data_IF_305481152796
#
_entry.id   IF_305481152796
#
_cell.length_a   1.000
_cell.length_b   1.000
_cell.length_c   1.000
_cell.angle_alpha   90.00
_cell.angle_beta   90.00
_cell.angle_gamma   90.00
#
_symmetry.space_group_name_H-M   'P 1'
#
loop_
_entity.id
_entity.type
_entity.pdbx_description
1 polymer ?
#
# COMPACT_ATOMS: atom_id res chain seq x y z
N UNK A 1 -25.23 -66.25 17.60
CA UNK A 1 -26.63 -66.97 17.92
C UNK A 1 -27.48 -65.69 17.36
N UNK A 2 -28.37 -66.15 16.31
CA UNK A 2 -29.72 -65.98 16.05
C UNK A 2 -29.97 -64.09 15.99
N UNK A 3 -30.19 -63.16 15.02
CA UNK A 3 -30.99 -63.99 13.35
C UNK A 3 -31.42 -62.89 12.56
N UNK A 4 -31.68 -62.38 11.27
CA UNK A 4 -32.24 -62.13 10.52
C UNK A 4 -33.81 -62.52 10.50
N UNK A 5 -34.67 -61.63 10.27
CA UNK A 5 -36.02 -61.39 10.00
C UNK A 5 -36.75 -60.64 9.05
N UNK A 6 -37.10 -60.86 8.25
CA UNK A 6 -37.92 -60.20 6.87
C UNK A 6 -38.91 -60.26 6.68
N UNK A 7 -40.11 -60.00 5.67
CA UNK A 7 -41.43 -59.51 5.22
C UNK A 7 -42.64 -58.80 5.91
N UNK A 8 -43.05 -57.97 5.26
CA UNK A 8 -44.10 -58.19 4.38
C UNK A 8 -44.51 -57.65 2.90
N UNK A 9 -44.66 -58.26 1.92
CA UNK A 9 -44.80 -57.02 0.59
C UNK A 9 -46.41 -56.84 0.55
N UNK A 10 -46.99 -56.21 -0.61
CA UNK A 10 -47.73 -55.96 -1.68
C UNK A 10 -48.34 -54.47 -2.16
N UNK A 11 -48.55 -54.70 -3.39
CA UNK A 11 -48.76 -55.08 -4.43
C UNK A 11 -48.60 -53.90 -5.84
N UNK A 12 -49.04 -54.56 -6.95
CA UNK A 12 -49.29 -54.26 -8.32
C UNK A 12 -49.47 -52.45 -8.74
N UNK A 13 -48.75 -52.16 -9.64
CA UNK A 13 -49.44 -52.38 -11.47
C UNK A 13 -50.49 -51.41 -11.63
N UNK A 14 -50.35 -50.83 -12.83
CA UNK A 14 -49.30 -50.40 -13.93
C UNK A 14 -49.38 -49.26 -15.02
N UNK A 15 -48.78 -48.94 -15.88
CA UNK A 15 -48.70 -48.05 -17.17
C UNK A 15 -47.35 -46.82 -17.06
N UNK A 16 -47.14 -47.22 -18.04
CA UNK A 16 -46.08 -45.93 -18.58
C UNK A 16 -46.92 -44.92 -19.37
N UNK A 17 -46.00 -44.04 -20.09
CA UNK A 17 -44.95 -44.58 -21.09
C UNK A 17 -43.40 -43.27 -21.13
N UNK A 18 -42.44 -43.27 -20.97
CA UNK A 18 -41.16 -43.10 -22.33
C UNK A 18 -40.95 -41.36 -22.23
N UNK A 19 -40.16 -41.33 -21.58
CA UNK A 19 -38.83 -40.23 -22.47
C UNK A 19 -38.67 -38.85 -22.33
N UNK A 20 -37.80 -37.93 -22.58
CA UNK A 20 -36.12 -38.28 -22.86
C UNK A 20 -35.50 -37.61 -21.54
N UNK A 21 -34.44 -37.87 -21.27
CA UNK A 21 -33.10 -36.97 -20.68
C UNK A 21 -33.15 -35.92 -21.23
N UNK A 22 -33.22 -34.97 -20.28
CA UNK A 22 -32.58 -33.24 -20.59
C UNK A 22 -31.52 -33.30 -20.51
N UNK A 23 -30.26 -33.15 -21.25
CA UNK A 23 -29.02 -32.47 -21.04
C UNK A 23 -29.27 -31.34 -20.18
N UNK A 24 -28.10 -31.45 -18.90
CA UNK A 24 -27.68 -30.76 -17.99
C UNK A 24 -26.41 -29.60 -19.18
N UNK A 25 -27.37 -28.45 -19.76
CA UNK A 25 -26.21 -27.47 -20.27
C UNK A 25 -25.58 -27.23 -19.29
N UNK A 26 -24.33 -27.29 -19.07
CA UNK A 26 -23.38 -26.30 -18.12
C UNK A 26 -23.70 -24.83 -17.86
N UNK A 27 -23.94 -24.11 -17.44
CA UNK A 27 -24.53 -22.91 -17.28
C UNK A 27 -23.04 -22.37 -17.47
N UNK A 28 -23.31 -21.99 -19.31
CA UNK A 28 -22.09 -20.69 -19.07
C UNK A 28 -21.65 -20.27 -18.23
N UNK A 29 -21.05 -19.31 -17.99
CA UNK A 29 -20.51 -18.49 -17.14
C UNK A 29 -20.13 -16.80 -18.16
N UNK A 30 -20.84 -16.05 -17.94
CA UNK A 30 -20.78 -15.07 -18.71
C UNK A 30 -18.93 -14.65 -18.77
N UNK A 31 -19.26 -15.17 -20.09
CA UNK A 31 -17.69 -14.81 -20.12
C UNK A 31 -17.77 -13.54 -20.39
N UNK A 32 -17.21 -12.74 -20.00
CA UNK A 32 -16.70 -10.92 -19.81
C UNK A 32 -15.97 -10.69 -21.30
N UNK A 33 -16.67 -10.05 -21.89
CA UNK A 33 -16.06 -9.77 -23.56
C UNK A 33 -14.44 -9.76 -23.29
N UNK A 34 -13.60 -10.66 -24.36
CA UNK A 34 -12.46 -10.64 -24.59
C UNK A 34 -11.75 -9.17 -25.39
N UNK A 35 -12.50 -7.81 -25.30
CA UNK A 35 -11.93 -6.89 -25.79
C UNK A 35 -11.45 -6.38 -25.08
N UNK A 36 -10.82 -6.42 -23.80
CA UNK A 36 -9.75 -5.42 -22.67
C UNK A 36 -8.25 -6.20 -23.37
N UNK A 37 -7.72 -6.68 -23.80
CA UNK A 37 -6.29 -7.20 -24.10
C UNK A 37 -5.35 -6.27 -25.28
N UNK A 38 -5.85 -5.09 -24.74
CA UNK A 38 -4.24 -4.46 -26.16
C UNK A 38 -3.22 -4.37 -24.93
N UNK A 39 -1.77 -4.26 -25.56
CA UNK A 39 -0.80 -3.85 -25.40
C UNK A 39 -0.91 -2.12 -24.42
N UNK A 40 -0.63 -2.01 -22.91
CA UNK A 40 -0.50 -0.57 -22.43
C UNK A 40 0.55 -0.01 -22.99
N UNK A 41 0.17 0.66 -23.63
CA UNK A 41 0.92 2.02 -23.50
C UNK A 41 0.92 3.60 -23.15
N UNK A 42 1.51 4.16 -22.38
CA UNK A 42 1.78 5.27 -21.83
C UNK A 42 1.52 6.66 -22.81
N UNK A 43 0.45 6.91 -22.72
CA UNK A 43 0.07 8.46 -23.35
C UNK A 43 0.37 9.95 -22.51
N UNK A 44 0.19 9.93 -21.34
CA UNK A 44 -0.22 10.94 -20.48
C UNK A 44 0.40 10.56 -18.85
N UNK A 45 1.25 11.35 -18.35
CA UNK A 45 1.19 11.47 -17.16
C UNK A 45 1.21 13.35 -16.04
N UNK A 46 0.33 13.26 -15.34
CA UNK A 46 0.36 14.75 -14.46
C UNK A 46 0.07 14.78 -13.37
N UNK A 47 0.89 15.82 -12.42
CA UNK A 47 0.33 15.53 -11.45
C UNK A 47 -1.02 16.37 -11.45
N UNK A 48 -2.02 16.30 -10.53
CA UNK A 48 -3.15 17.04 -10.37
C UNK A 48 -2.51 17.65 -9.40
N UNK A 49 -2.35 17.38 -7.95
CA UNK A 49 -2.01 18.76 -6.69
C UNK A 49 -1.37 17.72 -5.75
N UNK A 50 -0.32 18.77 -4.89
CA UNK A 50 0.00 18.34 -3.56
C UNK A 50 -1.17 17.95 -2.66
N UNK A 51 -0.67 15.92 -2.43
CA UNK A 51 -1.66 16.31 -1.00
C UNK A 51 -1.24 16.97 0.21
N UNK A 52 0.25 16.66 0.74
CA UNK A 52 1.13 17.41 1.82
C UNK A 52 2.56 17.82 1.06
N UNK A 53 2.56 19.50 1.81
CA UNK A 53 3.97 19.78 1.57
C UNK A 53 4.38 20.29 2.76
N UNK A 54 5.42 19.67 2.92
CA UNK A 54 6.22 20.18 3.75
C UNK A 54 6.90 21.34 3.99
N UNK A 55 6.89 22.20 2.62
CA UNK A 55 7.88 23.26 2.17
C UNK A 55 6.72 24.79 2.54
N UNK A 56 6.78 24.90 3.86
CA UNK A 56 6.07 26.33 5.15
C UNK A 56 4.84 26.52 4.90
N UNK A 57 4.27 26.63 5.89
CA UNK A 57 3.24 27.99 6.25
C UNK A 57 2.84 29.13 5.30
N UNK A 58 3.88 29.23 4.14
CA UNK A 58 4.04 30.02 3.43
C UNK A 58 3.29 29.55 1.73
N UNK A 59 3.41 28.38 1.75
CA UNK A 59 2.55 27.40 0.72
C UNK A 59 1.74 26.21 1.04
N UNK A 60 0.44 26.38 1.47
CA UNK A 60 -0.46 25.38 2.32
C UNK A 60 -0.48 24.89 0.88
N UNK A 61 -0.89 23.44 1.18
CA UNK A 61 -2.09 22.40 0.33
C UNK A 61 -3.40 23.46 0.17
N UNK A 62 -4.47 23.07 -0.82
CA UNK A 62 -5.80 23.31 -0.76
C UNK A 62 -5.87 23.03 0.54
N UNK A 63 -5.94 21.74 0.61
CA UNK A 63 -5.98 20.91 1.95
C UNK A 63 -5.84 21.52 3.66
N UNK A 64 -4.83 22.27 3.77
CA UNK A 64 -4.23 23.28 4.87
C UNK A 64 -4.14 21.82 6.01
N UNK A 65 -3.58 20.57 5.46
CA UNK A 65 -3.23 19.70 6.78
C UNK A 65 -2.67 20.20 8.16
N UNK A 66 -1.81 21.09 7.66
CA UNK A 66 -1.26 21.86 8.69
C UNK A 66 -1.65 22.88 9.81
N UNK A 67 -3.21 23.29 9.38
CA UNK A 67 -3.33 23.97 10.37
C UNK A 67 -5.36 23.14 10.82
N UNK A 68 -5.60 22.54 9.67
CA UNK A 68 -6.50 21.56 9.96
C UNK A 68 -5.74 20.04 11.16
N UNK A 69 -4.54 19.57 11.18
CA UNK A 69 -4.15 17.92 11.50
C UNK A 69 -2.97 18.38 11.89
N UNK A 70 -2.30 19.63 12.19
CA UNK A 70 -1.16 20.07 12.74
C UNK A 70 0.12 18.74 11.99
N UNK A 71 -0.49 18.51 10.64
CA UNK A 71 1.08 17.92 10.06
C UNK A 71 1.42 18.98 8.92
N UNK A 72 3.07 18.98 9.07
CA UNK A 72 3.45 19.90 8.25
C UNK A 72 3.47 19.22 7.35
N UNK A 73 4.46 17.85 7.19
CA UNK A 73 5.27 16.99 5.94
C UNK A 73 4.77 15.35 6.24
N UNK A 74 5.12 14.68 5.42
CA UNK A 74 4.96 13.37 5.51
C UNK A 74 5.52 13.17 4.28
N UNK A 75 5.63 11.55 3.98
CA UNK A 75 6.08 10.45 2.98
C UNK A 75 4.90 9.57 2.76
N UNK A 76 5.15 8.66 1.94
CA UNK A 76 4.85 7.58 1.17
C UNK A 76 3.07 8.17 0.75
N UNK A 77 1.93 7.39 1.41
CA UNK A 77 0.84 7.47 0.65
C UNK A 77 0.13 6.44 0.55
N UNK A 78 0.25 5.36 0.93
CA UNK A 78 -0.65 4.13 0.63
C UNK A 78 -1.73 4.22 0.72
N UNK A 79 -2.46 3.81 -0.21
CA UNK A 79 -4.13 3.66 -0.31
C UNK A 79 -4.71 2.67 0.79
N UNK A 80 -5.44 2.47 0.83
CA UNK A 80 -7.09 1.23 0.95
C UNK A 80 -7.68 1.60 1.17
N UNK A 81 -8.72 1.19 -0.07
CA UNK A 81 -10.50 1.06 0.75
C UNK A 81 -11.09 0.25 1.50
N UNK A 82 -11.37 0.20 1.99
CA UNK A 82 -12.77 -0.62 3.42
C UNK A 82 -13.76 -0.19 3.44
N UNK A 83 -15.03 -1.00 3.61
CA UNK A 83 -16.08 -0.01 3.58
C UNK A 83 -16.74 1.12 2.62
N UNK A 84 -16.55 1.17 1.44
CA UNK A 84 -16.71 2.33 0.52
C UNK A 84 -16.12 3.57 1.21
N UNK A 85 -14.68 3.99 2.03
CA UNK A 85 -13.85 4.72 2.28
C UNK A 85 -12.48 4.51 2.37
N UNK A 86 -12.07 5.72 1.52
CA UNK A 86 -10.59 5.47 0.81
C UNK A 86 -9.62 6.04 2.58
N UNK A 87 -8.55 5.19 3.20
CA UNK A 87 -7.34 5.43 3.74
C UNK A 87 -6.26 5.32 2.92
N UNK A 88 -5.74 6.27 3.92
CA UNK A 88 -4.26 6.34 3.15
C UNK A 88 -3.01 6.32 4.19
N UNK A 89 -2.22 5.61 3.70
CA UNK A 89 -0.73 5.70 5.46
C UNK A 89 0.06 6.76 4.28
N UNK A 90 0.49 7.50 5.34
CA UNK A 90 2.00 8.01 5.48
C UNK A 90 3.14 7.45 6.26
N UNK A 91 3.91 7.80 5.96
CA UNK A 91 5.33 8.14 6.87
C UNK A 91 5.89 9.03 7.52
N UNK A 92 7.10 8.85 8.77
CA UNK A 92 7.98 9.87 8.71
C UNK A 92 6.87 10.95 8.96
N UNK A 93 5.70 11.48 9.76
CA UNK A 93 4.88 12.67 9.24
C UNK A 93 5.33 13.29 10.79
N UNK A 94 5.92 14.51 9.77
CA UNK A 94 6.19 15.80 10.16
C UNK A 94 5.46 16.58 11.54
N UNK A 95 5.04 17.03 12.38
CA UNK A 95 4.45 17.88 13.20
C UNK A 95 4.58 19.03 12.81
N UNK A 96 3.71 20.11 12.60
CA UNK A 96 3.92 21.73 12.33
C UNK A 96 3.96 22.61 13.76
N UNK A 97 3.41 22.51 15.16
CA UNK A 97 3.41 23.22 16.63
C UNK A 97 3.18 22.13 17.33
N UNK A 98 4.40 22.42 18.14
CA UNK A 98 4.46 21.76 19.22
C UNK A 98 4.13 20.37 19.48
N UNK A 99 4.53 19.40 18.59
CA UNK A 99 4.38 17.90 18.29
C UNK A 99 5.16 17.35 17.50
N UNK A 100 6.43 16.60 17.97
CA UNK A 100 7.14 15.72 17.35
C UNK A 100 8.54 16.93 16.35
N UNK A 101 9.36 17.87 17.67
CA UNK A 101 9.88 18.59 17.10
C UNK A 101 10.95 18.36 16.68
N UNK A 102 11.79 19.28 15.74
CA UNK A 102 13.14 18.53 15.13
C UNK A 102 14.50 17.94 16.10
N UNK A 103 15.03 16.88 15.52
CA UNK A 103 16.11 15.64 16.43
C UNK A 103 14.82 15.02 16.98
N UNK A 104 13.50 14.83 17.13
CA UNK A 104 12.73 13.71 17.41
C UNK A 104 12.71 12.64 16.04
N UNK A 105 12.30 11.20 16.53
CA UNK A 105 12.15 10.47 15.75
C UNK A 105 10.74 10.37 15.34
N UNK A 106 10.01 10.81 14.04
CA UNK A 106 8.60 11.37 13.53
C UNK A 106 7.52 9.64 13.33
N UNK A 107 6.41 10.32 14.04
CA UNK A 107 5.31 8.80 13.95
C UNK A 107 4.76 9.32 12.49
N UNK A 108 4.04 7.88 12.12
CA UNK A 108 2.88 7.61 11.31
C UNK A 108 1.71 8.24 11.44
N UNK A 109 1.02 8.29 10.09
CA UNK A 109 -0.27 9.37 9.92
C UNK A 109 -1.38 8.86 9.26
N UNK A 110 -2.17 9.21 9.17
CA UNK A 110 -3.29 8.20 8.57
C UNK A 110 -4.27 9.38 8.10
N UNK A 111 -4.05 9.30 6.59
CA UNK A 111 -5.32 10.22 5.79
C UNK A 111 -6.54 9.65 5.35
N UNK A 112 -7.62 9.80 5.35
CA UNK A 112 -8.87 9.47 4.60
C UNK A 112 -9.33 10.75 3.82
N UNK A 113 -10.25 10.08 2.71
CA UNK A 113 -11.55 10.96 1.49
C UNK A 113 -12.35 11.43 2.49
N UNK A 114 -12.69 12.77 2.40
CA UNK A 114 -14.15 12.81 2.98
C UNK A 114 -15.16 12.57 2.03
N UNK A 115 -14.56 12.43 0.99
CA UNK A 115 -15.81 11.70 0.00
C UNK A 115 -16.05 10.05 -0.28
N UNK A 116 -16.67 9.50 -0.43
CA UNK A 116 -16.64 7.78 -0.66
C UNK A 116 -15.79 7.76 -1.86
N UNK A 117 -15.00 6.21 -1.46
CA UNK A 117 -14.32 6.02 -2.42
C UNK A 117 -14.48 5.85 -3.99
N UNK A 118 -16.08 5.66 -4.30
CA UNK A 118 -16.08 5.76 -5.49
C UNK A 118 -16.24 7.00 -6.44
N UNK A 119 -16.88 7.71 -5.31
CA UNK A 119 -16.38 9.29 -5.85
C UNK A 119 -15.47 9.72 -6.44
N UNK A 120 -14.25 9.43 -5.27
CA UNK A 120 -12.84 9.48 -5.41
C UNK A 120 -12.17 8.85 -6.95
N UNK A 121 -12.56 7.23 -6.71
CA UNK A 121 -12.63 6.81 -8.59
C UNK A 121 -12.87 7.52 -9.62
N UNK A 122 -13.89 8.24 -9.21
CA UNK A 122 -14.27 9.22 -10.36
C UNK A 122 -13.93 10.19 -10.62
N UNK A 123 -13.59 11.29 -9.19
CA UNK A 123 -12.93 12.35 -9.25
C UNK A 123 -11.90 12.21 -8.45
N UNK A 124 -10.34 12.11 -8.72
CA UNK A 124 -9.80 11.86 -7.91
C UNK A 124 -9.48 13.11 -7.42
N UNK A 125 -9.27 14.13 -8.06
CA UNK A 125 -9.02 15.58 -8.03
C UNK A 125 -9.58 16.72 -6.93
N UNK A 126 -10.84 15.32 -6.29
CA UNK A 126 -11.25 15.86 -4.79
C UNK A 126 -10.44 15.62 -3.84
N UNK A 127 -9.64 15.18 -3.67
CA UNK A 127 -8.41 14.54 -2.69
C UNK A 127 -7.37 15.99 -2.51
N UNK A 128 -7.26 16.73 -3.36
CA UNK A 128 -6.44 17.74 -3.77
C UNK A 128 -7.21 18.87 -2.18
N UNK A 129 -8.54 18.91 -2.09
CA UNK A 129 -9.18 19.87 -1.08
C UNK A 129 -9.94 18.83 -0.24
N UNK A 130 -10.41 17.74 -0.47
CA UNK A 130 -11.27 16.88 0.91
C UNK A 130 -10.37 15.49 1.18
N UNK A 131 -9.20 15.75 1.61
CA UNK A 131 -8.40 14.89 2.35
C UNK A 131 -8.70 15.47 3.81
N UNK A 132 -8.62 14.79 4.59
CA UNK A 132 -8.94 14.52 6.15
C UNK A 132 -7.78 13.44 6.55
N UNK A 133 -7.65 13.94 7.85
CA UNK A 133 -6.68 13.27 8.93
C UNK A 133 -6.64 13.08 10.03
N UNK A 134 -6.39 11.69 10.29
CA UNK A 134 -7.24 11.32 11.65
C UNK A 134 -6.72 12.07 13.05
N UNK A 135 -7.59 12.34 13.89
CA UNK A 135 -6.88 13.62 14.82
C UNK A 135 -7.00 13.19 16.39
N UNK A 136 -6.51 13.92 17.25
CA UNK A 136 -6.71 13.62 18.57
C UNK A 136 -7.84 14.76 18.99
N UNK A 137 -8.55 14.19 20.25
CA UNK A 137 -9.29 14.98 20.37
C UNK A 137 -9.02 16.43 21.06
N UNK A 138 -9.53 17.52 20.89
CA UNK A 138 -9.14 18.80 21.49
C UNK A 138 -8.67 18.69 23.14
N UNK A 139 -8.83 17.49 23.69
CA UNK A 139 -8.13 17.68 25.24
C UNK A 139 -7.12 16.94 24.93
N UNK A 140 -6.58 16.43 24.02
CA UNK A 140 -5.59 15.88 24.30
C UNK A 140 -4.82 16.53 22.68
N UNK A 141 -5.27 17.62 21.96
CA UNK A 141 -4.07 18.16 21.32
C UNK A 141 -3.43 19.19 21.70
N UNK A 142 -2.24 19.56 21.54
CA UNK A 142 -1.07 20.43 21.68
C UNK A 142 -0.84 21.52 21.14
N UNK A 143 -1.21 21.47 19.68
CA UNK A 143 -0.81 22.01 18.23
C UNK A 143 -1.60 23.82 19.20
N UNK A 144 -3.16 23.28 19.04
CA UNK A 144 -3.85 24.51 19.15
C UNK A 144 -3.33 25.56 20.37
N UNK A 145 -2.78 25.39 21.48
CA UNK A 145 -2.10 26.22 21.94
C UNK A 145 -0.83 26.71 21.87
N UNK A 146 -0.22 26.23 21.06
CA UNK A 146 0.73 26.53 20.52
C UNK A 146 1.18 27.53 19.30
N UNK A 147 -0.09 27.30 18.22
CA UNK A 147 -0.34 28.33 16.80
C UNK A 147 -2.02 28.16 16.82
N UNK A 148 -3.04 29.35 17.22
CA UNK A 148 -4.18 29.15 17.42
C UNK A 148 -4.79 28.49 15.93
N UNK A 149 -4.04 28.59 14.60
CA UNK A 149 -4.43 28.29 13.41
C UNK A 149 -4.34 27.00 13.57
N UNK A 150 -4.29 26.19 14.13
CA UNK A 150 -4.03 25.06 14.52
C UNK A 150 -5.24 24.00 15.35
N UNK A 151 -6.04 23.60 14.70
CA UNK A 151 -7.63 22.55 14.96
C UNK A 151 -7.25 21.47 15.92
N UNK A 152 -6.56 20.75 15.30
CA UNK A 152 -6.25 19.63 16.20
C UNK A 152 -4.63 19.24 15.61
N UNK A 153 -4.48 18.00 16.75
CA UNK A 153 -3.52 17.01 16.56
C UNK A 153 -3.54 16.26 15.42
N UNK A 154 -2.76 15.21 14.46
CA UNK A 154 -2.70 14.25 14.21
C UNK A 154 -2.69 12.85 15.18
N UNK A 155 -3.25 11.94 15.09
CA UNK A 155 -3.60 10.87 15.87
C UNK A 155 -2.36 9.37 15.22
N UNK A 156 -1.21 9.50 15.71
CA UNK A 156 -0.44 8.81 14.97
C UNK A 156 -0.94 7.06 15.40
N UNK A 157 -0.82 6.36 14.14
CA UNK A 157 -0.99 4.33 14.54
C UNK A 157 -0.69 4.28 15.40
N UNK A 158 -0.74 4.07 16.50
CA UNK A 158 -0.64 3.60 18.28
C UNK A 158 -0.63 2.14 17.59
N UNK A 159 0.62 1.33 18.29
CA UNK A 159 0.86 -0.31 18.35
C UNK A 159 0.45 -0.98 19.56
N UNK A 160 0.09 -2.02 19.17
CA UNK A 160 -0.56 -3.01 20.81
C UNK A 160 -0.29 -4.45 19.94
N UNK A 161 1.47 -4.82 21.10
CA UNK A 161 1.47 -6.27 20.79
C UNK A 161 1.22 -6.73 21.39
N UNK A 162 1.58 -8.45 20.54
CA UNK A 162 1.29 -9.34 21.03
C UNK A 162 1.03 -10.01 22.15
N UNK A 163 -0.26 -10.66 22.86
CA UNK A 163 0.07 -11.31 24.09
C UNK A 163 1.60 -11.88 24.31
N UNK A 164 2.34 -12.05 25.39
CA UNK A 164 3.14 -12.51 26.01
C UNK A 164 4.75 -11.57 24.92
N UNK A 165 4.93 -11.12 24.00
CA UNK A 165 5.54 -10.27 23.46
C UNK A 165 5.88 -8.53 23.92
N UNK A 166 6.91 -8.28 23.72
CA UNK A 166 7.06 -6.94 24.29
C UNK A 166 7.30 -6.06 22.90
N UNK A 167 6.86 -4.92 23.32
CA UNK A 167 6.54 -3.58 21.93
C UNK A 167 8.28 -3.66 21.21
N UNK A 168 8.98 -3.27 22.44
CA UNK A 168 10.65 -3.25 21.40
C UNK A 168 11.18 -4.22 20.85
N UNK A 169 10.24 -5.41 20.32
CA UNK A 169 10.42 -6.33 19.34
C UNK A 169 10.22 -5.95 18.43
N UNK A 170 9.46 -5.24 18.10
CA UNK A 170 9.25 -4.67 16.73
C UNK A 170 8.97 -2.88 16.32
N UNK A 171 8.73 -2.27 17.86
CA UNK A 171 9.36 -0.85 17.15
C UNK A 171 10.79 -0.55 18.05
N UNK A 172 11.89 -0.14 17.14
CA UNK A 172 13.21 -0.48 17.97
C UNK A 172 13.86 0.89 17.33
N UNK A 173 13.18 2.17 16.65
CA UNK A 173 12.80 3.73 16.76
C UNK A 173 11.93 4.08 16.97
N UNK A 174 11.10 4.32 18.43
CA UNK A 174 9.71 4.65 18.69
C UNK A 174 10.13 6.42 18.73
N UNK A 175 9.22 6.70 18.14
CA UNK A 175 8.57 8.29 17.67
C UNK A 175 8.91 9.07 18.97
N UNK A 176 9.17 10.43 18.87
CA UNK A 176 9.27 11.33 20.17
C UNK A 176 10.29 11.21 20.92
N UNK A 177 10.48 12.13 22.01
CA UNK A 177 11.43 12.23 22.96
C UNK A 177 11.35 11.10 24.40
N UNK A 178 10.83 10.00 23.46
CA UNK A 178 10.76 9.02 24.31
C UNK A 178 9.38 9.02 24.98
N UNK A 179 9.08 7.45 25.76
CA UNK A 179 7.62 6.84 25.83
C UNK A 179 6.82 8.02 26.77
N UNK A 180 7.23 9.05 27.19
CA UNK A 180 6.18 9.49 27.89
C UNK A 180 5.18 10.33 27.74
N UNK A 181 5.05 10.80 26.59
CA UNK A 181 3.21 11.64 25.75
C UNK A 181 3.11 10.70 24.78
N UNK A 182 3.58 10.35 23.98
CA UNK A 182 3.26 9.63 22.89
C UNK A 182 3.77 7.57 22.98
N UNK A 183 3.00 7.21 23.76
CA UNK A 183 3.27 5.53 23.70
C UNK A 183 3.27 4.79 22.55
N UNK A 184 4.32 4.20 22.10
CA UNK A 184 3.78 2.85 21.40
C UNK A 184 3.71 3.19 19.88
N UNK A 185 4.30 4.15 19.57
CA UNK A 185 4.42 4.87 18.07
C UNK A 185 5.49 4.19 17.67
N UNK A 186 5.65 3.81 16.21
CA UNK A 186 6.56 3.64 15.54
C UNK A 186 7.27 4.83 15.41
N UNK A 187 8.58 5.51 14.76
CA UNK A 187 9.18 5.93 14.32
C UNK A 187 10.00 6.57 13.04
N UNK A 188 10.74 7.00 12.81
CA UNK A 188 11.73 7.15 11.47
C UNK A 188 12.01 6.19 11.04
N UNK A 189 12.08 6.03 9.51
CA UNK A 189 12.55 4.58 9.45
C UNK A 189 11.34 3.38 9.90
N UNK A 190 10.85 2.87 10.26
CA UNK A 190 9.41 2.41 11.08
C UNK A 190 8.12 2.56 10.67
N UNK A 191 7.90 2.41 8.86
CA UNK A 191 7.26 2.49 8.41
C UNK A 191 6.36 1.98 7.86
N UNK A 192 5.20 2.11 6.88
CA UNK A 192 4.35 1.46 6.40
C UNK A 192 4.76 0.83 5.35
N UNK A 193 4.69 -0.21 4.42
CA UNK A 193 5.40 -0.85 3.16
C UNK A 193 4.18 -1.02 2.21
N UNK A 194 3.42 -1.54 2.84
CA UNK A 194 1.84 -2.02 2.17
C UNK A 194 0.73 -2.53 3.20
N UNK A 195 -0.38 -2.18 2.40
CA UNK A 195 -1.35 -2.29 3.15
C UNK A 195 -2.59 -2.71 2.56
N UNK A 196 -3.52 -3.71 2.64
CA UNK A 196 -5.12 -4.23 2.34
C UNK A 196 -5.75 -4.23 3.37
N UNK A 197 -7.24 -4.47 2.80
CA UNK A 197 -8.22 -4.63 3.41
C UNK A 197 -8.82 -6.38 3.05
N UNK A 198 -9.11 -6.83 4.27
CA UNK A 198 -9.97 -7.64 4.50
C UNK A 198 -10.87 -8.28 5.72
N UNK A 199 -12.14 -8.38 5.55
CA UNK A 199 -13.24 -8.99 6.33
C UNK A 199 -13.52 -7.68 7.32
N UNK A 200 -13.85 -6.42 6.30
CA UNK A 200 -14.19 -4.66 7.15
C UNK A 200 -12.26 -4.43 8.16
N UNK A 201 -11.57 -5.24 7.83
CA UNK A 201 -10.15 -4.78 8.49
C UNK A 201 -9.18 -4.33 7.72
N UNK A 202 -8.25 -3.28 7.72
CA UNK A 202 -7.32 -3.16 7.49
C UNK A 202 -5.65 -3.62 8.06
N UNK A 203 -4.87 -4.74 7.18
CA UNK A 203 -3.76 -4.55 7.47
C UNK A 203 -2.78 -4.32 7.22
N UNK A 204 -2.01 -3.78 7.91
CA UNK A 204 -0.70 -3.14 7.26
C UNK A 204 0.86 -3.42 7.41
N UNK A 205 1.49 -4.12 6.63
CA UNK A 205 3.01 -4.22 6.63
C UNK A 205 3.55 -3.18 7.38
N UNK A 206 4.83 -3.11 7.77
CA UNK A 206 5.11 -2.46 8.43
C UNK A 206 6.82 -2.98 8.04
N UNK A 207 7.86 -2.06 8.11
CA UNK A 207 9.06 -1.97 8.22
C UNK A 207 10.24 -1.66 9.96
N UNK A 208 11.42 -2.34 10.37
CA UNK A 208 11.08 -2.09 11.43
C UNK A 208 12.69 -1.91 11.14
N UNK A 209 13.46 -0.98 12.11
CA UNK A 209 14.67 -0.69 11.85
C UNK A 209 15.88 -1.61 13.11
N UNK A 210 17.08 -1.47 13.06
CA UNK A 210 18.33 -2.09 14.08
C UNK A 210 18.14 -1.97 15.20
N UNK A 211 18.10 -0.58 15.53
CA UNK A 211 17.94 0.26 16.51
C UNK A 211 17.83 1.73 16.16
N UNK A 212 18.00 2.66 17.39
CA UNK A 212 17.77 3.91 17.33
C UNK A 212 19.28 4.50 16.97
N UNK A 213 20.25 3.43 17.18
CA UNK A 213 21.82 3.84 16.01
C UNK A 213 21.90 3.34 15.16
N UNK A 214 21.22 2.46 14.75
CA UNK A 214 21.04 1.78 13.30
C UNK A 214 19.89 1.72 12.37
N UNK A 215 19.40 2.67 11.66
CA UNK A 215 18.14 2.67 11.54
C UNK A 215 18.28 2.17 9.78
N UNK A 216 18.83 1.27 9.80
CA UNK A 216 18.79 0.63 8.32
C UNK A 216 17.83 -0.48 8.74
N UNK A 217 16.88 -0.68 7.53
CA UNK A 217 15.37 -1.75 7.46
C UNK A 217 15.97 -2.58 7.35
N UNK A 218 15.59 -3.52 8.28
CA UNK A 218 15.95 -5.12 8.17
C UNK A 218 14.70 -5.90 8.29
N UNK A 219 13.78 -5.77 8.99
CA UNK A 219 12.69 -6.17 9.57
C UNK A 219 11.42 -5.98 9.04
N UNK A 220 10.19 -6.66 9.09
CA UNK A 220 9.32 -6.65 8.84
C UNK A 220 8.10 -6.91 9.69
N UNK A 221 6.76 -6.60 9.98
CA UNK A 221 5.55 -6.84 11.02
C UNK A 221 4.30 -6.94 10.18
N UNK A 222 3.34 -7.72 10.06
CA UNK A 222 1.97 -7.40 10.10
C UNK A 222 1.32 -6.89 10.92
N UNK A 223 0.41 -5.79 11.24
CA UNK A 223 -0.70 -4.87 12.37
C UNK A 223 -2.41 -5.52 11.53
N UNK A 224 -2.71 -5.37 12.26
CA UNK A 224 -4.28 -5.43 11.97
C UNK A 224 -5.29 -4.08 12.59
N UNK A 225 -5.53 -3.04 12.04
CA UNK A 225 -6.30 -2.16 12.46
C UNK A 225 -7.57 -2.68 12.09
N UNK A 226 -8.31 -3.61 13.41
CA UNK A 226 -9.73 -3.89 13.45
C UNK A 226 -10.94 -2.88 13.52
N UNK A 227 -11.90 -2.97 12.57
CA UNK A 227 -12.71 -1.72 12.74
C UNK A 227 -12.15 0.19 12.76
N UNK A 228 -11.21 0.12 10.92
CA UNK A 228 -10.78 1.14 11.00
C UNK A 228 -11.92 2.41 11.10
N UNK A 229 -11.52 3.58 11.89
CA UNK A 229 -12.52 4.95 12.10
C UNK A 229 -11.71 6.05 11.55
N UNK A 230 -12.26 7.05 11.24
CA UNK A 230 -11.96 8.47 11.05
C UNK A 230 -11.87 9.52 11.77
N UNK A 231 -12.54 8.48 13.17
CA UNK A 231 -12.91 9.95 14.61
C UNK A 231 -12.45 9.25 15.88
N UNK A 232 -11.48 7.71 15.35
CA UNK A 232 -10.70 7.43 16.67
C UNK A 232 -9.37 7.15 16.42
N UNK A 233 -8.60 6.97 17.68
CA UNK A 233 -6.54 7.16 17.11
C UNK A 233 -6.86 5.78 16.68
N UNK A 234 -5.89 5.90 15.73
CA UNK A 234 -5.31 4.43 14.96
C UNK A 234 -4.89 3.47 16.05
N UNK A 235 -5.32 2.22 16.29
CA UNK A 235 -5.18 1.27 17.33
C UNK A 235 -4.39 -0.11 15.99
N UNK A 236 -3.42 -0.34 15.86
CA UNK A 236 -3.00 -1.53 15.59
C UNK A 236 -2.44 -2.53 16.39
N UNK A 237 -3.60 -3.68 16.27
CA UNK A 237 -2.98 -5.20 16.25
C UNK A 237 -1.93 -5.67 16.00
N UNK A 238 -0.61 -5.50 16.63
CA UNK A 238 0.55 -6.45 16.01
C UNK A 238 0.43 -7.75 16.23
N UNK A 239 0.59 -8.41 14.55
CA UNK A 239 -0.01 -10.21 15.01
C UNK A 239 1.01 -10.94 14.86
N UNK A 240 2.60 -10.32 14.40
CA UNK A 240 3.63 -11.44 14.15
C UNK A 240 4.42 -10.27 13.56
N UNK A 241 5.63 -10.91 13.32
CA UNK A 241 6.67 -10.42 12.68
C UNK A 241 6.74 -11.14 11.38
N UNK A 242 7.17 -10.72 10.04
CA UNK A 242 7.11 -11.17 8.76
C UNK A 242 8.43 -11.78 8.43
N UNK A 243 9.38 -11.14 8.29
CA UNK A 243 10.67 -11.02 8.25
C UNK A 243 11.39 -10.07 8.61
N UNK A 244 13.00 -10.94 8.50
CA UNK A 244 14.25 -10.28 9.34
C UNK A 244 15.26 -10.75 8.32
N UNK A 245 16.34 -9.79 8.62
CA UNK A 245 17.71 -10.03 7.59
C UNK A 245 18.77 -9.71 8.87
N UNK A 246 18.37 -10.08 9.68
CA UNK A 246 19.34 -10.56 10.64
C UNK A 246 20.39 -11.54 11.27
N UNK A 247 19.88 -12.56 10.14
CA UNK A 247 20.83 -13.57 9.73
C UNK A 247 19.86 -13.93 8.01
N UNK A 248 20.41 -14.91 7.91
CA UNK A 248 19.88 -15.39 5.97
C UNK A 248 18.88 -16.92 6.44
N UNK A 249 18.75 -16.94 7.74
CA UNK A 249 17.38 -17.42 8.24
C UNK A 249 15.97 -17.05 8.62
N UNK A 250 16.12 -15.88 8.07
CA UNK A 250 14.82 -15.27 8.05
C UNK A 250 13.43 -16.23 7.93
N UNK A 251 12.23 -16.20 8.21
CA UNK A 251 10.85 -16.65 7.71
C UNK A 251 10.73 -16.81 6.39
N UNK A 252 11.35 -15.61 5.67
CA UNK A 252 11.25 -15.39 4.05
C UNK A 252 12.69 -15.19 3.39
N UNK A 253 12.90 -15.62 3.96
CA UNK A 253 14.95 -15.36 3.91
C UNK A 253 15.75 -13.64 3.52
N UNK A 254 14.52 -13.11 4.35
CA UNK A 254 14.81 -11.67 4.21
C UNK A 254 14.34 -10.80 3.16
N UNK A 255 13.37 -11.55 2.21
CA UNK A 255 13.37 -10.63 0.89
C UNK A 255 11.60 -9.74 1.36
N UNK A 256 11.35 -9.91 2.24
CA UNK A 256 9.96 -9.28 2.42
C UNK A 256 10.32 -8.31 3.61
N UNK A 257 10.89 -7.02 3.42
CA UNK A 257 11.12 -6.09 4.21
C UNK A 257 10.30 -5.20 3.55
N UNK A 258 10.35 -4.59 2.44
CA UNK A 258 9.28 -3.62 1.85
C UNK A 258 8.58 -4.77 1.41
N UNK A 259 7.15 -4.61 1.72
CA UNK A 259 6.18 -5.08 1.31
C UNK A 259 4.72 -4.41 0.84
N UNK A 260 4.99 -4.79 -0.95
CA UNK A 260 3.49 -4.47 -1.44
C UNK A 260 2.23 -5.43 -0.95
N UNK A 261 1.28 -5.18 -0.71
CA UNK A 261 0.78 -6.59 -0.56
C UNK A 261 -0.77 -5.92 -1.20
N UNK A 262 -1.81 -7.17 -1.91
CA UNK A 262 -2.92 -7.27 -2.69
C UNK A 262 -3.72 -8.47 -2.37
N UNK A 263 -4.95 -8.31 -1.85
CA UNK A 263 -5.86 -9.16 -1.64
C UNK A 263 -6.44 -9.65 -2.74
N UNK A 264 -6.78 -10.70 -3.33
CA UNK A 264 -7.15 -11.33 -4.69
C UNK A 264 -7.40 -12.91 -4.62
N UNK A 265 -8.64 -13.21 -4.43
CA UNK A 265 -9.12 -14.74 -4.43
C UNK A 265 -9.16 -14.92 -2.74
N UNK A 266 -8.64 -16.38 -2.62
CA UNK A 266 -8.43 -16.74 -1.22
C UNK A 266 -6.77 -15.90 -0.61
N UNK A 267 -6.45 -15.87 -1.56
CA UNK A 267 -4.85 -15.08 -0.56
C UNK A 267 -4.75 -13.86 -0.49
N UNK A 268 -3.79 -13.22 0.07
CA UNK A 268 -3.07 -11.97 -0.11
C UNK A 268 -1.93 -12.25 -0.70
N UNK A 269 -1.52 -11.65 -2.18
CA UNK A 269 0.32 -11.83 -2.08
C UNK A 269 0.74 -10.56 -2.35
N UNK A 270 2.12 -10.80 -2.05
CA UNK A 270 2.65 -10.33 -1.16
C UNK A 270 4.26 -10.01 -2.20
N UNK A 271 4.45 -8.92 -2.79
CA UNK A 271 5.67 -8.35 -3.76
C UNK A 271 6.78 -7.82 -2.87
N UNK A 272 7.92 -8.83 -2.36
CA UNK A 272 8.47 -8.53 -1.42
C UNK A 272 10.07 -7.69 -2.05
N UNK A 273 10.57 -7.02 -1.72
CA UNK A 273 11.97 -6.05 -1.59
C UNK A 273 12.98 -6.73 -0.12
N UNK A 274 14.10 -7.18 -0.51
CA UNK A 274 14.92 -6.93 0.68
C UNK A 274 15.75 -5.88 0.90
N UNK A 275 17.01 -5.83 1.46
CA UNK A 275 17.44 -4.71 2.44
C UNK A 275 17.08 -3.23 1.35
N UNK A 276 16.25 -2.52 1.90
CA UNK A 276 16.38 -1.48 1.91
C UNK A 276 15.34 -1.36 0.29
N UNK A 277 16.17 -1.82 -0.79
CA UNK A 277 15.77 -1.69 -1.76
C UNK A 277 16.79 -2.57 -2.93
N UNK A 278 17.67 -3.07 -2.73
CA UNK A 278 18.46 -3.88 -2.97
C UNK A 278 18.38 -5.08 -3.52
N UNK A 279 17.31 -5.84 -3.66
CA UNK A 279 16.73 -7.18 -4.16
C UNK A 279 16.31 -7.13 -5.67
N UNK A 280 16.18 -7.95 -6.45
CA UNK A 280 14.66 -7.95 -7.22
C UNK A 280 13.55 -8.68 -6.49
N UNK A 281 12.42 -8.35 -7.10
CA UNK A 281 11.00 -8.06 -6.64
C UNK A 281 10.67 -9.93 -6.80
N UNK A 282 10.51 -10.62 -5.58
CA UNK A 282 10.28 -11.46 -4.58
C UNK A 282 8.00 -11.75 -4.95
N UNK A 283 8.16 -12.93 -5.02
CA UNK A 283 6.41 -13.33 -4.46
C UNK A 283 6.40 -14.23 -3.25
N UNK A 284 5.53 -13.82 -2.92
CA UNK A 284 5.30 -14.49 -1.87
C UNK A 284 3.41 -14.85 -1.57
N UNK A 285 2.80 -15.69 -1.45
CA UNK A 285 1.49 -15.64 -0.91
C UNK A 285 0.66 -16.14 0.34
N UNK A 286 -0.24 -15.73 0.79
CA UNK A 286 -0.61 -16.39 2.34
C UNK A 286 -1.90 -16.42 2.09
N UNK A 287 -2.63 -17.45 2.88
CA UNK A 287 -4.62 -17.71 2.59
C UNK A 287 -4.83 -16.59 3.98
N UNK A 288 -5.71 -15.63 3.18
CA UNK A 288 -6.79 -14.82 3.70
C UNK A 288 -7.37 -15.37 5.27
N UNK A 289 -7.65 -16.58 5.03
CA UNK A 289 -8.55 -17.17 6.75
C UNK A 289 -7.71 -17.31 7.07
N UNK A 290 -5.98 -17.25 7.48
CA UNK A 290 -4.95 -17.54 7.85
C UNK A 290 -4.41 -16.52 8.68
N UNK A 291 -4.37 -15.49 8.42
CA UNK A 291 -3.59 -14.40 8.57
C UNK A 291 -3.40 -14.25 10.67
N UNK A 292 -4.13 -14.38 11.08
CA UNK A 292 -3.71 -14.05 12.67
C UNK A 292 -3.02 -14.72 13.04
N UNK A 293 -2.43 -16.26 12.34
CA UNK A 293 -1.59 -16.96 12.77
C UNK A 293 0.36 -16.79 12.54
N UNK A 294 1.16 -16.91 12.56
CA UNK A 294 2.73 -16.57 12.18
C UNK A 294 2.51 -17.50 11.02
N UNK A 295 3.76 -17.37 10.27
CA UNK A 295 4.33 -18.41 9.05
C UNK A 295 2.93 -18.45 8.14
N UNK A 296 3.12 -19.69 7.32
CA UNK A 296 2.01 -20.14 6.79
C UNK A 296 2.61 -19.42 5.45
N UNK A 297 3.00 -18.70 4.63
CA UNK A 297 3.34 -18.37 3.91
C UNK A 297 4.00 -19.27 2.48
N UNK A 298 3.65 -19.09 1.18
CA UNK A 298 4.16 -19.56 0.40
C UNK A 298 5.00 -19.02 -0.68
N UNK A 299 6.35 -19.05 -0.69
CA UNK A 299 7.20 -18.36 -1.64
C UNK A 299 7.08 -18.96 -3.33
N UNK A 300 6.64 -17.98 -4.25
CA UNK A 300 6.65 -17.98 -5.40
C UNK A 300 8.30 -18.52 -6.32
N UNK A 301 8.34 -19.66 -6.82
CA UNK A 301 9.75 -19.56 -7.92
C UNK A 301 9.71 -20.16 -9.27
N UNK A 302 9.90 -18.27 -10.23
CA UNK A 302 9.61 -18.06 -11.19
C UNK A 302 10.61 -18.67 -12.21
N UNK A 303 11.30 -19.80 -11.96
CA UNK A 303 11.94 -20.75 -12.81
C UNK A 303 11.28 -22.14 -12.96
N UNK A 304 10.89 -22.27 -12.39
CA UNK A 304 10.33 -23.77 -11.56
C UNK A 304 8.37 -23.47 -12.17
N UNK A 305 7.86 -22.05 -11.87
CA UNK A 305 6.81 -21.63 -11.99
C UNK A 305 5.75 -22.62 -10.59
N UNK A 306 6.32 -22.71 -9.46
CA UNK A 306 6.08 -23.52 -8.38
C UNK A 306 6.00 -22.72 -7.44
N UNK A 307 5.12 -22.87 -6.42
CA UNK A 307 4.29 -22.69 -4.77
C UNK A 307 5.52 -23.07 -3.97
N UNK A 308 5.95 -23.17 -2.62
CA UNK A 308 7.03 -23.92 -1.86
C UNK A 308 7.07 -22.87 -0.26
N UNK A 309 6.67 -23.42 0.42
CA UNK A 309 6.90 -22.99 2.05
C UNK A 309 8.46 -23.31 2.50
N UNK A 310 9.35 -23.83 1.41
CA UNK A 310 10.94 -24.50 2.00
C UNK A 310 11.29 -23.34 0.76
N UNK A 311 10.87 -23.32 0.07
CA UNK A 311 12.52 -22.93 -1.26
C UNK A 311 11.83 -21.45 -1.14
N UNK A 312 13.24 -20.74 -1.35
CA UNK A 312 13.47 -19.30 -1.51
C UNK A 312 12.64 -18.63 -2.53
N UNK A 313 12.47 -19.51 -3.80
CA UNK A 313 11.76 -18.79 -5.08
C UNK A 313 12.62 -17.94 -6.01
N UNK A 314 12.67 -17.93 -7.12
CA UNK A 314 13.63 -17.33 -8.20
C UNK A 314 12.48 -15.79 -8.05
N UNK A 315 12.70 -14.73 -8.54
CA UNK A 315 12.09 -13.81 -8.59
C UNK A 315 11.21 -13.28 -10.03
N UNK A 316 10.33 -12.90 -9.42
CA UNK A 316 9.02 -12.91 -10.84
C UNK A 316 9.35 -11.06 -11.44
N UNK A 317 10.08 -10.51 -10.91
CA UNK A 317 10.84 -9.23 -11.32
C UNK A 317 12.30 -9.53 -11.11
N UNK A 318 13.09 -8.88 -12.33
CA UNK A 318 14.85 -9.61 -12.46
C UNK A 318 15.45 -8.33 -11.82
N UNK A 319 15.31 -6.98 -12.44
CA UNK A 319 16.07 -5.97 -11.88
C UNK A 319 16.24 -5.64 -9.95
N UNK A 320 17.10 -5.35 -9.63
CA UNK A 320 17.14 -5.31 -8.11
C UNK A 320 16.93 -3.98 -8.31
N UNK A 321 16.93 -2.80 -6.87
CA UNK A 321 16.71 -1.68 -6.68
C UNK A 321 15.09 -0.96 -6.81
N UNK A 322 14.02 -2.18 -6.67
CA UNK A 322 12.93 -1.34 -6.04
C UNK A 322 12.54 -1.23 -4.79
N UNK A 323 12.19 -0.06 -4.50
CA UNK A 323 11.27 0.17 -3.26
C UNK A 323 10.36 0.77 -3.14
N UNK A 324 9.78 1.04 -1.94
CA UNK A 324 8.26 1.24 -1.73
C UNK A 324 7.06 0.90 -2.92
N UNK A 325 7.40 -0.27 -3.04
CA UNK A 325 6.43 -0.63 -4.85
C UNK A 325 5.08 -0.56 -4.26
N UNK A 326 4.32 -0.64 -5.62
CA UNK A 326 2.87 -0.96 -5.46
C UNK A 326 2.21 -1.38 -6.28
N UNK A 327 1.53 -2.92 -6.27
CA UNK A 327 0.42 -3.22 -7.17
C UNK A 327 -0.55 -3.70 -6.61
N UNK A 328 -1.54 -3.45 -7.71
CA UNK A 328 -2.99 -3.35 -7.68
C UNK A 328 -3.50 -4.51 -9.00
N UNK A 329 -4.44 -5.17 -8.41
CA UNK A 329 -5.15 -6.06 -9.43
C UNK A 329 -6.54 -5.03 -9.86
N UNK A 330 -6.31 -4.63 -11.22
CA UNK A 330 -7.69 -3.55 -11.73
C UNK A 330 -8.15 -4.27 -12.22
N UNK A 331 -9.51 -4.48 -11.78
CA UNK A 331 -10.72 -5.54 -12.41
C UNK A 331 -11.15 -4.83 -13.41
N UNK A 332 -11.11 -3.46 -13.81
CA UNK A 332 -11.72 -2.86 -14.92
C UNK A 332 -10.59 -3.07 -15.52
N UNK A 333 -10.18 -3.34 -16.09
CA UNK A 333 -8.87 -3.86 -17.45
C UNK A 333 -8.35 -4.94 -17.02
N UNK A 334 -9.06 -6.04 -15.81
CA UNK A 334 -8.84 -7.44 -15.97
C UNK A 334 -6.66 -7.49 -16.23
N UNK A 335 -5.91 -6.69 -15.73
CA UNK A 335 -4.63 -6.38 -15.02
C UNK A 335 -4.13 -6.28 -13.72
N UNK A 336 -3.14 -7.08 -13.67
CA UNK A 336 -2.38 -7.27 -12.68
C UNK A 336 -1.39 -5.76 -12.96
N UNK A 337 -1.15 -4.64 -12.15
CA UNK A 337 -0.29 -3.44 -12.91
C UNK A 337 1.16 -3.31 -11.64
N UNK A 338 1.95 -3.34 -11.45
CA UNK A 338 3.04 -3.19 -10.31
C UNK A 338 3.35 -1.76 -10.72
N UNK A 339 3.92 -0.35 -9.80
CA UNK A 339 4.17 0.61 -10.33
C UNK A 339 5.11 0.65 -9.18
N UNK A 340 6.52 1.46 -9.39
CA UNK A 340 7.64 1.61 -8.24
C UNK A 340 8.63 2.74 -9.38
N UNK A 341 9.09 2.90 -7.95
CA UNK A 341 10.60 3.21 -8.41
C UNK A 341 11.27 2.40 -8.90
N UNK A 342 12.26 2.30 -10.24
CA UNK A 342 13.31 1.53 -10.60
C UNK A 342 14.62 2.62 -10.23
N UNK A 343 15.61 1.95 -9.53
CA UNK A 343 16.69 2.88 -8.86
C UNK A 343 18.03 2.05 -9.40
N UNK A 344 18.13 2.58 -10.49
CA UNK A 344 19.78 2.03 -10.57
C UNK A 344 20.87 2.71 -10.87
N UNK A 345 22.47 2.24 -11.15
CA UNK A 345 23.39 3.74 -11.39
C UNK A 345 23.17 4.41 -12.61
N UNK A 346 22.21 3.77 -13.13
CA UNK A 346 22.10 4.51 -14.51
C UNK A 346 20.65 5.44 -14.67
N UNK A 347 19.64 5.28 -13.91
CA UNK A 347 18.67 6.16 -14.04
C UNK A 347 17.88 5.68 -12.26
N UNK A 348 17.09 6.92 -12.67
CA UNK A 348 15.62 6.69 -11.08
C UNK A 348 14.88 7.26 -12.35
N UNK A 349 13.54 6.21 -12.26
CA UNK A 349 12.63 5.75 -13.35
C UNK A 349 11.13 5.63 -12.20
N UNK A 350 10.16 5.93 -12.51
CA UNK A 350 8.96 5.26 -12.27
C UNK A 350 8.05 4.75 -13.55
N UNK A 351 8.09 3.20 -13.56
CA UNK A 351 8.09 2.18 -13.83
C UNK A 351 7.11 1.57 -13.54
N UNK A 352 5.89 1.49 -14.50
CA UNK A 352 4.78 0.28 -14.67
C UNK A 352 4.95 -0.68 -16.04
N UNK A 353 4.70 -1.67 -14.91
CA UNK A 353 5.01 -3.18 -15.44
C UNK A 353 3.42 -4.06 -15.02
N UNK A 354 2.80 -4.60 -16.50
CA UNK A 354 1.49 -5.51 -16.33
C UNK A 354 1.50 -7.03 -16.79
N UNK A 355 1.05 -7.56 -15.95
CA UNK A 355 0.52 -9.10 -15.50
C UNK A 355 -0.91 -9.48 -16.26
N UNK A 356 -1.25 -10.90 -16.58
CA UNK A 356 -2.44 -11.52 -16.56
C UNK A 356 -2.67 -12.11 -14.75
N UNK A 357 -1.78 -12.46 -14.37
CA UNK A 357 -1.51 -12.98 -13.06
C UNK A 357 -0.55 -12.42 -12.08
N UNK A 358 -0.52 -12.49 -10.86
CA UNK A 358 0.33 -12.36 -9.65
C UNK A 358 1.57 -12.76 -10.19
N UNK A 359 1.98 -13.55 -10.37
CA UNK A 359 3.00 -14.88 -10.73
C UNK A 359 4.06 -14.33 -12.33
N UNK A 360 3.21 -13.62 -12.87
CA UNK A 360 4.03 -12.64 -14.36
C UNK A 360 3.21 -14.03 -15.13
N UNK A 361 3.99 -14.32 -16.51
CA UNK A 361 5.22 -13.13 -16.50
C UNK A 361 4.87 -11.62 -16.76
N UNK A 362 5.40 -10.87 -16.13
CA UNK A 362 5.32 -9.30 -16.02
C UNK A 362 6.08 -8.72 -17.30
N UNK A 363 5.36 -8.09 -17.97
CA UNK A 363 5.70 -7.19 -18.75
C UNK A 363 6.77 -6.49 -18.69
N UNK A 364 7.44 -6.17 -20.03
CA UNK A 364 8.56 -5.11 -19.98
C UNK A 364 8.29 -3.45 -19.26
N UNK A 365 9.23 -3.12 -18.68
CA UNK A 365 8.88 -2.11 -17.92
C UNK A 365 8.47 -0.55 -19.05
N UNK A 366 7.56 0.20 -18.55
CA UNK A 366 6.98 0.96 -19.18
C UNK A 366 7.43 2.30 -18.37
N UNK A 367 8.67 3.12 -19.06
CA UNK A 367 9.03 4.24 -17.93
C UNK A 367 7.38 5.63 -18.24
N UNK A 368 7.18 6.10 -17.25
CA UNK A 368 6.05 6.72 -16.64
C UNK A 368 6.15 8.03 -16.29
N UNK A 369 7.67 8.00 -15.42
CA UNK A 369 8.41 9.50 -15.19
C UNK A 369 10.13 8.96 -15.16
N UNK A 370 10.65 9.80 -15.51
CA UNK A 370 12.31 9.60 -15.76
C UNK A 370 12.90 10.73 -14.93
N UNK A 371 13.64 10.58 -13.97
CA UNK A 371 14.56 12.01 -13.45
C UNK A 371 15.35 12.72 -14.98
N UNK A 372 15.68 12.16 -15.70
CA UNK A 372 16.57 12.15 -16.84
C UNK A 372 15.45 13.32 -18.11
N UNK A 373 14.23 13.16 -17.81
CA UNK A 373 13.49 13.66 -18.80
C UNK A 373 13.77 15.25 -18.33
N UNK A 374 14.37 16.14 -19.13
CA UNK A 374 14.30 17.74 -19.14
C UNK A 374 12.48 18.06 -19.39
N UNK A 375 11.96 18.01 -19.82
CA UNK A 375 10.53 18.60 -19.38
C UNK A 375 9.90 18.10 -18.15
N UNK A 376 9.99 16.85 -17.47
CA UNK A 376 9.74 16.40 -16.17
C UNK A 376 10.19 17.54 -15.29
N UNK A 377 11.78 17.42 -15.36
CA UNK A 377 12.75 18.21 -14.53
C UNK A 377 12.25 20.01 -14.75
N UNK A 378 11.84 20.59 -15.58
CA UNK A 378 11.28 22.32 -16.37
C UNK A 378 10.07 22.02 -15.31
N UNK A 379 9.36 21.12 -15.07
CA UNK A 379 8.22 21.33 -14.81
C UNK A 379 7.98 21.16 -12.91
N UNK A 380 8.78 20.07 -12.79
CA UNK A 380 8.50 19.53 -11.28
C UNK A 380 9.38 19.92 -10.48
N UNK A 381 11.37 20.27 -11.02
CA UNK A 381 12.36 20.55 -10.12
C UNK A 381 11.99 21.33 -10.10
N UNK A 382 12.70 22.01 -8.35
CA UNK A 382 12.60 23.33 -7.95
C UNK A 382 13.79 24.13 -8.39
N UNK A 383 13.45 25.25 -8.47
CA UNK A 383 14.45 26.45 -8.81
C UNK A 383 14.24 27.47 -8.13
N UNK A 384 14.78 28.14 -7.44
CA UNK A 384 15.87 27.45 -6.82
C UNK A 384 15.77 26.52 -6.14
N UNK A 385 16.71 25.42 -5.91
CA UNK A 385 16.28 24.08 -5.45
C UNK A 385 15.87 24.09 -4.11
N UNK A 386 15.81 25.12 -3.71
CA UNK A 386 15.44 24.66 -2.20
C UNK A 386 13.61 25.93 -2.21
N UNK A 387 13.29 25.76 -3.28
CA UNK A 387 12.24 26.68 -3.46
C UNK A 387 11.06 25.90 -4.25
N UNK A 388 10.57 24.94 -3.92
CA UNK A 388 9.69 24.18 -4.43
C UNK A 388 7.85 25.26 -4.02
N UNK A 389 7.56 25.40 -5.33
CA UNK A 389 6.66 26.13 -5.43
C UNK A 389 5.06 25.38 -6.61
N UNK A 390 3.98 25.20 -6.36
CA UNK A 390 3.72 24.27 -7.44
C UNK A 390 3.41 24.82 -8.69
N UNK A 391 3.69 24.03 -9.44
CA UNK A 391 3.67 22.45 -9.53
C UNK A 391 4.77 22.01 -8.91
N UNK A 392 6.01 22.89 -9.04
CA UNK A 392 7.39 21.78 -8.52
C UNK A 392 7.42 21.11 -7.05
N UNK A 393 7.62 19.98 -7.11
CA UNK A 393 7.29 19.22 -6.19
C UNK A 393 8.30 18.71 -4.92
N UNK A 394 9.94 18.75 -5.95
CA UNK A 394 10.72 18.14 -5.27
C UNK A 394 12.18 19.04 -5.79
N UNK A 395 12.99 18.79 -5.07
CA UNK A 395 14.53 19.35 -5.09
C UNK A 395 14.98 18.08 -5.91
N UNK A 396 15.36 18.13 -7.13
CA UNK A 396 15.66 17.33 -7.87
C UNK A 396 17.07 16.75 -7.98
N UNK A 397 17.85 17.97 -7.07
CA UNK A 397 19.33 17.83 -6.82
C UNK A 397 19.87 17.02 -5.37
N UNK A 398 18.81 16.44 -4.90
CA UNK A 398 18.98 15.72 -3.55
C UNK A 398 18.17 14.89 -3.13
N UNK A 399 16.84 15.15 -3.96
CA UNK A 399 15.94 13.61 -3.80
C UNK A 399 15.87 13.28 -5.37
N UNK A 400 15.39 11.64 -5.14
CA UNK A 400 14.62 11.05 -6.73
C UNK A 400 13.64 10.83 -6.25
N UNK A 401 12.78 9.93 -7.36
CA UNK A 401 11.67 9.24 -6.78
C UNK A 401 11.33 8.53 -5.99
N UNK A 402 10.17 8.32 -4.99
CA UNK A 402 9.83 8.05 -3.74
C UNK A 402 8.65 7.70 -3.65
N UNK A 403 8.23 6.28 -3.22
CA UNK A 403 6.68 6.13 -2.50
C UNK A 403 5.81 6.09 -3.47
N UNK A 404 5.63 5.79 -4.65
CA UNK A 404 4.29 5.75 -5.36
C UNK A 404 3.79 4.50 -5.26
N UNK A 405 2.14 5.37 -4.94
CA UNK A 405 1.13 3.97 -4.68
C UNK A 405 0.00 4.35 -5.34
N UNK A 406 -0.60 3.13 -6.14
CA UNK A 406 -1.92 3.12 -6.81
C UNK A 406 -3.54 3.07 -5.77
N UNK A 407 -3.97 4.09 -6.17
CA UNK A 407 -5.43 4.11 -6.06
C UNK A 407 -6.06 3.16 -6.28
N UNK A 408 -7.15 2.71 -5.29
CA UNK A 408 -7.62 0.98 -5.86
C UNK A 408 -8.28 1.28 -6.97
N UNK A 409 -8.84 2.10 -8.13
CA UNK A 409 -9.54 1.53 -8.69
C UNK A 409 -8.62 2.64 -10.11
N UNK A 410 -8.91 1.79 -11.56
CA UNK A 410 -8.76 2.57 -12.95
C UNK A 410 -10.14 2.97 -13.76
N UNK A 411 -9.97 4.19 -14.03
CA UNK A 411 -11.08 4.80 -14.80
C UNK A 411 -10.81 4.41 -15.98
N UNK A 412 -12.14 3.15 -16.59
CA UNK A 412 -12.23 3.01 -17.98
C UNK A 412 -12.56 4.16 -19.22
N UNK A 413 -11.83 4.70 -20.54
CA UNK A 413 -12.44 5.32 -21.11
C UNK A 413 -12.52 4.96 -22.92
N UNK A 414 -13.15 3.97 -23.37
CA UNK A 414 -12.72 3.24 -24.49
C UNK A 414 -11.88 2.78 -24.75
N UNK A 415 -10.31 2.76 -25.50
CA UNK A 415 -9.68 2.40 -25.39
C UNK A 415 -8.59 2.73 -24.59
N UNK A 416 -8.64 3.60 -24.04
CA UNK A 416 -8.06 4.08 -22.56
C UNK A 416 -8.13 4.20 -21.08
N UNK A 417 -7.24 3.47 -20.52
CA UNK A 417 -7.31 3.54 -19.22
C UNK A 417 -6.65 4.33 -18.29
N UNK A 418 -7.37 5.21 -17.20
CA UNK A 418 -6.23 6.19 -16.16
C UNK A 418 -6.45 5.71 -14.90
N UNK A 419 -4.88 5.53 -14.28
CA UNK A 419 -4.97 5.53 -13.24
C UNK A 419 -4.42 6.22 -12.30
N UNK A 420 -4.69 6.05 -10.97
CA UNK A 420 -4.53 7.89 -10.17
C UNK A 420 -3.44 7.05 -8.52
N UNK A 421 -1.97 7.66 -8.37
CA UNK A 421 -1.58 7.49 -7.66
C UNK A 421 -0.55 8.04 -6.80
N UNK A 422 -0.38 8.01 -5.45
CA UNK A 422 0.25 8.82 -4.63
C UNK A 422 1.99 8.87 -5.10
N UNK A 423 2.75 9.99 -5.26
CA UNK A 423 3.81 10.25 -5.28
C UNK A 423 4.62 11.38 -4.26
N UNK A 424 5.47 10.50 -3.51
CA UNK A 424 6.64 11.38 -2.63
C UNK A 424 7.93 12.00 -2.99
N UNK A 425 8.21 12.66 -2.11
CA UNK A 425 9.69 13.21 -2.20
C UNK A 425 9.97 13.53 -0.85
N UNK A 426 11.82 13.34 -0.54
CA UNK A 426 12.14 13.19 1.01
C UNK A 426 12.65 14.99 0.82
N UNK A 427 13.08 15.50 -0.19
CA UNK A 427 13.40 17.19 -0.14
C UNK A 427 12.58 17.95 -0.94
N UNK A 428 11.40 18.70 -0.56
CA UNK A 428 11.15 18.22 0.93
C UNK A 428 9.80 16.96 1.29
N UNK A 429 9.66 17.13 2.27
CA UNK A 429 8.76 16.12 2.70
C UNK A 429 7.53 15.92 2.09
N UNK A 430 6.75 15.75 0.63
CA UNK A 430 5.90 16.19 -0.04
C UNK A 430 5.27 14.46 -0.30
N UNK A 431 3.85 15.18 -0.27
CA UNK A 431 2.91 13.96 -0.90
C UNK A 431 2.20 14.44 -2.06
N UNK A 432 2.18 14.22 -3.54
CA UNK A 432 1.23 14.54 -4.57
C UNK A 432 0.45 13.44 -5.44
N UNK A 433 -0.47 13.89 -5.58
CA UNK A 433 -1.24 13.07 -6.44
C UNK A 433 -1.14 13.15 -7.65
N UNK A 434 -0.96 12.59 -8.34
CA UNK A 434 -0.70 11.96 -9.93
C UNK A 434 -1.91 10.96 -10.70
N UNK A 435 -1.81 11.19 -12.26
CA UNK A 435 -2.41 10.59 -12.94
C UNK A 435 -2.09 10.40 -14.30
N UNK A 436 -2.16 8.78 -14.38
CA UNK A 436 -1.52 8.04 -16.00
C UNK A 436 -2.63 7.59 -16.73
N UNK A 437 -2.51 7.97 -17.76
CA UNK A 437 -3.24 7.25 -18.96
C UNK A 437 -2.40 6.66 -19.86
N UNK A 438 -2.97 5.17 -20.08
CA UNK A 438 -2.37 4.19 -21.04
C UNK A 438 -4.01 4.07 -22.02
N UNK A 439 -3.33 4.30 -23.29
CA UNK A 439 -3.95 3.34 -24.17
C UNK A 439 -3.51 1.36 -24.52
N UNK A 440 -4.93 1.15 -24.65
CA UNK A 440 -4.99 -0.14 -25.39
C UNK A 440 -4.26 -0.58 -26.60
N UNK A 441 -3.52 -1.23 -27.38
CA UNK A 441 -2.86 -1.43 -28.58
C UNK A 441 -2.79 -2.97 -28.76
#
# INVERSE_FOLDING_TARGET
>A
MFAAVALVACGCGDDAPGAPAGDATEGQADVAPDAFRGTPMLERSDQLCKLLNDRNISDPTQNQVQFRANVLGADLGIPVEVAGKLFIFFGDTIGFAGIWGGGQSHPDAVGYALDSATEIATHPEQLCTRLGIVTLPAASSVGPGVDSRVQADFAAGAMIAPPSHGLGEFIRNPAGAGTSRFANLPGDFEVPSGAFAHDGSIYVFYTTVVSTSDISMKGSYLAQWQAPSTTAIPAYQILYGVDERFDANGPLHGDFINVAAEAHGDYVYLFGTGPYRESPVRLARKRLDSLASPGGFELFDASTLTWSQTARGEPIIAPAGYGETSVRYFASIDRWMFLAEELTPSHNQIVARFADRPEGPWGEPIVVHDMADGAFRTRYCCAPENNCTSPQFMNCSRTGFYGTYLLPQAKLDGDRFTVTYTMSSFDPYNVALFQTTFALR
#
